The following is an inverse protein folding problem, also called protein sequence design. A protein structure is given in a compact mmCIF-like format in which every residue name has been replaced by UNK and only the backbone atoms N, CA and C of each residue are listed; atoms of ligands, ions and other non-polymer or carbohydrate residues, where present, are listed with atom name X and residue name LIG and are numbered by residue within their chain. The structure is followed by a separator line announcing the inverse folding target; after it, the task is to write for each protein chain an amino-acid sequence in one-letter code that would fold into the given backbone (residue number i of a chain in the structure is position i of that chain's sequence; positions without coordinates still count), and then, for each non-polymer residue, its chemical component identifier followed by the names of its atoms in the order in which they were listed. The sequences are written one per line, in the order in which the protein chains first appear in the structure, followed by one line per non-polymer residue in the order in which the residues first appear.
data_IF_161522688069
#
_entry.id   IF_161522688069
#
_cell.length_a   1.000
_cell.length_b   1.000
_cell.length_c   1.000
_cell.angle_alpha   90.00
_cell.angle_beta   90.00
_cell.angle_gamma   90.00
#
_symmetry.space_group_name_H-M   'P 1'
#
loop_
_entity.id
_entity.type
_entity.pdbx_description
1 polymer ?
#
# COMPACT_ATOMS: atom_id res chain seq x y z
N UNK A 1 -7.58 -2.83 -30.69
CA UNK A 1 -6.20 -2.51 -29.85
C UNK A 1 -7.18 -1.80 -28.64
N UNK A 2 -6.89 -2.81 -27.35
CA UNK A 2 -7.64 -2.06 -26.04
C UNK A 2 -7.67 -0.53 -25.72
N UNK A 3 -8.56 -0.03 -25.49
CA UNK A 3 -8.69 1.40 -25.36
C UNK A 3 -7.74 1.82 -24.14
N UNK A 4 -6.91 2.21 -24.46
CA UNK A 4 -6.10 2.62 -22.47
C UNK A 4 -6.74 3.87 -21.53
N UNK A 5 -7.30 3.61 -20.73
CA UNK A 5 -7.78 4.18 -19.24
C UNK A 5 -7.11 5.07 -19.08
N UNK A 6 -7.62 6.33 -19.28
CA UNK A 6 -7.26 7.63 -18.76
C UNK A 6 -6.34 7.48 -17.52
N UNK A 7 -7.12 7.38 -16.40
CA UNK A 7 -6.52 7.03 -15.24
C UNK A 7 -6.51 5.35 -14.49
N UNK A 8 -5.38 4.85 -14.06
CA UNK A 8 -5.20 3.46 -13.84
C UNK A 8 -4.21 3.47 -13.13
N UNK A 9 -4.62 3.01 -12.10
CA UNK A 9 -3.60 2.81 -11.10
C UNK A 9 -3.38 1.09 -10.19
N UNK A 10 -2.50 0.31 -10.62
CA UNK A 10 -2.19 -0.87 -10.19
C UNK A 10 -1.19 -0.85 -8.83
N UNK A 11 -1.87 -1.38 -7.47
CA UNK A 11 -1.46 -1.74 -6.57
C UNK A 11 -1.03 -3.02 -6.41
N UNK A 12 0.54 -3.19 -5.97
CA UNK A 12 0.46 -4.56 -5.61
C UNK A 12 1.58 -4.55 -4.36
N UNK A 13 0.69 -5.96 -3.21
CA UNK A 13 1.74 -5.53 -2.13
C UNK A 13 1.85 -6.99 -1.79
N UNK A 14 3.34 -7.12 -1.49
CA UNK A 14 4.50 -8.12 -0.98
C UNK A 14 3.71 -8.20 1.21
N UNK A 15 3.31 -9.07 1.20
CA UNK A 15 3.75 -9.30 3.09
C UNK A 15 4.63 -10.64 3.72
N UNK A 16 5.49 -9.96 4.53
CA UNK A 16 6.40 -10.94 5.03
C UNK A 16 5.93 -10.74 6.69
N UNK A 17 5.76 -11.95 7.36
CA UNK A 17 5.46 -11.88 9.03
C UNK A 17 7.27 -11.98 9.71
N UNK A 18 7.28 -11.57 9.98
CA UNK A 18 8.88 -10.98 11.03
C UNK A 18 8.76 -11.50 12.12
N UNK A 19 9.37 -13.23 12.38
CA UNK A 19 9.28 -13.85 13.49
C UNK A 19 10.27 -13.36 14.53
N UNK A 20 11.73 -12.69 14.62
CA UNK A 20 12.34 -11.93 15.21
C UNK A 20 11.70 -10.60 16.27
N UNK A 21 10.42 -10.24 16.04
CA UNK A 21 9.68 -8.75 16.06
C UNK A 21 8.61 -9.27 16.55
N UNK A 22 7.92 -10.51 16.62
CA UNK A 22 7.07 -11.40 16.93
C UNK A 22 7.13 -12.33 18.68
N UNK A 23 5.90 -12.20 19.25
CA UNK A 23 6.24 -13.09 20.20
C UNK A 23 4.39 -13.78 20.15
N UNK A 24 4.73 -14.99 19.10
CA UNK A 24 3.54 -15.48 19.27
C UNK A 24 2.98 -16.24 20.36
N UNK A 25 3.52 -16.42 21.57
CA UNK A 25 2.77 -17.00 23.08
C UNK A 25 2.50 -16.36 23.63
N UNK A 26 1.97 -14.60 23.23
CA UNK A 26 2.07 -13.66 24.05
C UNK A 26 0.68 -13.19 22.87
N UNK A 27 0.66 -13.82 21.81
CA UNK A 27 -0.38 -13.33 20.99
C UNK A 27 0.07 -11.65 19.90
N UNK A 28 1.13 -11.77 20.48
CA UNK A 28 1.90 -10.17 19.22
C UNK A 28 2.76 -11.20 18.02
N UNK A 29 1.80 -10.48 17.01
CA UNK A 29 2.64 -10.93 15.21
C UNK A 29 2.96 -9.59 14.99
N UNK A 30 4.08 -9.36 14.40
CA UNK A 30 4.71 -8.32 13.77
C UNK A 30 4.85 -8.74 11.83
N UNK A 31 4.71 -7.65 11.28
CA UNK A 31 3.97 -8.31 9.85
C UNK A 31 5.14 -6.99 8.88
N UNK A 32 5.74 -6.73 7.99
CA UNK A 32 6.13 -6.01 7.58
C UNK A 32 5.44 -6.32 5.59
N UNK A 33 5.35 -5.13 4.89
CA UNK A 33 4.66 -4.83 3.86
C UNK A 33 5.39 -4.29 3.10
N UNK A 34 5.42 -4.50 1.84
CA UNK A 34 6.24 -3.95 0.88
C UNK A 34 4.75 -3.63 -0.62
N UNK A 35 4.49 -2.22 -0.90
CA UNK A 35 3.72 -1.61 -1.63
C UNK A 35 4.08 -0.96 -2.57
N UNK A 36 4.01 -1.69 -4.05
CA UNK A 36 3.87 -0.41 -5.63
C UNK A 36 2.56 -0.12 -5.78
N UNK A 37 3.14 0.82 -6.40
CA UNK A 37 1.86 1.78 -6.81
C UNK A 37 2.74 2.07 -7.95
N UNK A 38 1.96 1.75 -9.14
CA UNK A 38 2.59 1.62 -11.05
C UNK A 38 1.13 2.43 -11.80
N UNK A 39 1.50 3.30 -12.22
CA UNK A 39 0.42 4.17 -13.27
C UNK A 39 -0.03 3.48 -14.05
N UNK A 40 -0.53 2.56 -14.84
CA UNK A 40 -0.77 2.11 -16.01
C UNK A 40 -1.64 2.87 -16.63
N UNK A 41 -2.68 3.71 -16.30
CA UNK A 41 -3.32 4.76 -17.15
C UNK A 41 -2.53 5.75 -18.33
N UNK A 42 -3.05 6.24 -19.25
CA UNK A 42 -2.56 7.61 -20.45
C UNK A 42 -2.26 8.56 -19.57
N UNK A 43 -2.65 8.77 -18.74
CA UNK A 43 -2.29 10.39 -18.13
C UNK A 43 -1.99 10.11 -16.34
N UNK A 44 -0.70 11.42 -16.30
CA UNK A 44 -0.18 11.60 -15.16
C UNK A 44 -1.43 11.42 -13.87
N UNK A 45 -0.93 10.98 -12.49
CA UNK A 45 -1.42 10.64 -11.62
C UNK A 45 -0.83 10.91 -10.03
N UNK A 46 -1.49 11.89 -9.08
CA UNK A 46 -0.94 11.63 -7.58
C UNK A 46 -1.26 11.24 -6.49
N UNK A 47 -0.65 10.33 -5.86
CA UNK A 47 -1.20 9.60 -4.28
C UNK A 47 -1.47 11.18 -3.40
N UNK A 48 -2.33 11.34 -3.08
CA UNK A 48 -2.68 12.01 -2.08
C UNK A 48 -3.20 11.97 -0.52
N UNK A 49 -3.35 10.95 -0.12
CA UNK A 49 -3.68 10.23 1.00
C UNK A 49 -3.96 8.85 0.95
N UNK A 50 -4.23 8.00 2.07
CA UNK A 50 -3.78 6.59 1.85
C UNK A 50 -4.87 6.50 3.46
N UNK A 51 -6.19 5.32 3.26
CA UNK A 51 -7.36 4.47 4.42
C UNK A 51 -6.59 3.33 4.84
N UNK A 52 -6.16 3.01 5.72
CA UNK A 52 -5.89 1.17 5.96
C UNK A 52 -6.91 1.18 6.89
N UNK A 53 -7.66 -0.10 7.17
CA UNK A 53 -8.53 -1.03 7.99
C UNK A 53 -7.75 -1.93 8.01
N UNK A 54 -7.84 -2.26 8.95
CA UNK A 54 -6.74 -3.64 9.93
C UNK A 54 -7.30 -4.35 10.50
N UNK A 55 -8.53 -5.31 10.15
CA UNK A 55 -9.47 -5.99 10.87
C UNK A 55 -7.93 -7.09 11.88
N UNK A 56 -8.13 -7.62 13.37
CA UNK A 56 -7.51 -8.51 13.68
C UNK A 56 -8.42 -9.86 13.12
N UNK A 57 -7.65 -10.57 14.23
CA UNK A 57 -8.60 -12.11 14.09
C UNK A 57 -9.70 -12.67 15.28
N UNK A 58 -9.67 -10.89 16.25
CA UNK A 58 -10.11 -11.24 17.27
C UNK A 58 -11.54 -10.53 17.32
N UNK A 59 -11.45 -9.89 15.45
CA UNK A 59 -12.26 -9.11 15.16
C UNK A 59 -12.45 -7.29 15.40
N UNK A 60 -11.50 -6.88 16.08
CA UNK A 60 -10.86 -5.67 16.36
C UNK A 60 -10.68 -5.02 15.17
N UNK A 61 -10.65 -3.98 14.87
CA UNK A 61 -10.91 -3.06 13.51
C UNK A 61 -9.71 -2.08 13.79
N UNK A 62 -8.58 -1.63 13.04
CA UNK A 62 -7.71 -0.64 13.35
C UNK A 62 -7.96 0.09 12.24
N UNK A 63 -8.26 1.63 12.36
CA UNK A 63 -7.81 2.70 11.16
C UNK A 63 -6.81 3.38 11.29
N UNK A 64 -6.20 3.32 10.43
CA UNK A 64 -5.50 4.07 10.20
C UNK A 64 -5.35 5.90 8.81
N UNK A 65 -5.42 6.81 9.02
CA UNK A 65 -5.87 7.45 8.00
C UNK A 65 -4.74 8.50 8.09
N UNK A 66 -4.36 9.11 6.63
CA UNK A 66 -3.07 10.12 6.90
C UNK A 66 -2.81 10.79 5.38
N UNK A 67 -2.37 11.49 5.15
CA UNK A 67 -1.54 12.82 3.98
C UNK A 67 -0.31 11.41 3.14
N UNK A 68 -0.53 10.97 2.42
CA UNK A 68 1.04 10.58 1.46
C UNK A 68 1.10 8.95 1.51
N UNK A 69 2.33 8.63 1.65
CA UNK A 69 2.88 7.24 2.20
C UNK A 69 4.26 7.85 2.81
N UNK A 70 4.37 7.03 3.71
CA UNK A 70 6.22 7.16 4.46
C UNK A 70 6.20 8.57 4.07
N UNK A 71 5.23 9.64 4.22
CA UNK A 71 5.59 11.34 4.10
C UNK A 71 5.75 11.96 3.07
N UNK A 72 5.59 10.84 1.92
CA UNK A 72 6.08 11.34 0.00
C UNK A 72 4.22 11.64 0.14
N UNK A 73 3.85 12.01 -1.70
CA UNK A 73 2.50 12.20 -2.24
C UNK A 73 3.10 12.08 -3.94
N UNK A 74 3.58 10.52 -4.05
CA UNK A 74 4.35 10.66 -5.28
C UNK A 74 2.94 11.15 -6.69
N UNK A 75 3.80 11.78 -7.24
CA UNK A 75 3.52 12.10 -8.85
C UNK A 75 3.92 11.13 -9.78
N UNK A 76 3.28 10.29 -10.37
CA UNK A 76 3.62 9.40 -11.25
C UNK A 76 3.43 9.27 -12.80
N UNK A 77 4.28 9.44 -13.86
CA UNK A 77 3.89 9.89 -15.26
C UNK A 77 3.56 8.17 -15.64
N UNK A 78 2.83 8.35 -17.04
CA UNK A 78 1.91 7.08 -17.02
C UNK A 78 3.41 6.12 -17.52
N UNK A 79 3.24 4.42 -16.88
CA UNK A 79 4.78 3.53 -16.50
C UNK A 79 5.28 3.84 -15.75
N UNK A 80 5.35 4.81 -14.72
CA UNK A 80 6.13 4.58 -14.00
C UNK A 80 5.66 4.44 -12.57
N UNK A 81 6.34 3.60 -11.61
CA UNK A 81 5.86 3.29 -10.20
C UNK A 81 6.31 3.95 -9.69
N UNK A 82 6.11 4.01 -7.64
CA UNK A 82 6.38 3.68 -6.35
C UNK A 82 6.57 3.04 -5.66
N UNK A 83 7.69 2.36 -4.92
CA UNK A 83 7.81 1.01 -4.00
C UNK A 83 8.29 1.71 -2.83
N UNK A 84 7.39 1.59 -1.82
CA UNK A 84 7.73 1.45 0.15
C UNK A 84 7.19 0.35 0.27
N UNK A 85 8.32 0.50 1.88
CA UNK A 85 7.98 -0.94 3.12
C UNK A 85 7.67 0.11 4.20
#
# INVERSE_FOLDING_TARGET
MAESKKYEIQITVRTEFLPEQSAAAEGRHAFAYTINIANSGSMPAQLISRHWIIPDANGRVEEVRGLGVVGDQPFLRPGEAYEYT
#
